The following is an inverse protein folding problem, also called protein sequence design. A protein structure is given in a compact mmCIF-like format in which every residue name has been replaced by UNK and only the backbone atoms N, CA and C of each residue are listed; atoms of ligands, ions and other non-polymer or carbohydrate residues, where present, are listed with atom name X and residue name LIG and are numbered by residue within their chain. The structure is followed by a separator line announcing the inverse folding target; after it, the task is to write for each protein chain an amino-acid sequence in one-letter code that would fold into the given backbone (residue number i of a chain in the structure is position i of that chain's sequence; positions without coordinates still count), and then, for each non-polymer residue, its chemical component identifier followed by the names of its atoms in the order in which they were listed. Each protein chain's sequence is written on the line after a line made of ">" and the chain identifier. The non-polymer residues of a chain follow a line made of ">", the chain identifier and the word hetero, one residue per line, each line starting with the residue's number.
data_IF_121502626149
#
_entry.id   IF_121502626149
#
_cell.length_a   1.000
_cell.length_b   1.000
_cell.length_c   1.000
_cell.angle_alpha   90.00
_cell.angle_beta   90.00
_cell.angle_gamma   90.00
#
_symmetry.space_group_name_H-M   'P 1'
#
loop_
_entity.id
_entity.type
_entity.pdbx_description
1 polymer ?
#
# COMPACT_ATOMS: atom_id res chain seq x y z
N UNK A 1 -7.72 2.35 17.89
CA UNK A 1 -7.50 1.22 17.19
C UNK A 1 -7.93 -0.15 17.38
N UNK A 2 -8.46 -0.99 15.89
CA UNK A 2 -8.83 -2.23 15.94
C UNK A 2 -7.84 -2.62 15.46
N UNK A 3 -7.57 -4.12 15.73
CA UNK A 3 -6.67 -5.08 14.97
C UNK A 3 -7.27 -5.61 14.54
N UNK A 4 -6.51 -6.47 12.83
CA UNK A 4 -7.30 -7.08 12.16
C UNK A 4 -5.96 -8.11 11.55
N UNK A 5 -5.95 -9.24 10.93
CA UNK A 5 -5.21 -10.01 10.19
C UNK A 5 -5.38 -10.06 8.80
N UNK A 6 -4.39 -9.89 7.91
CA UNK A 6 -4.63 -9.75 6.46
C UNK A 6 -2.78 -10.19 6.07
N UNK A 7 -2.92 -10.79 4.67
CA UNK A 7 -1.68 -11.04 4.13
C UNK A 7 -2.41 -10.28 2.61
N UNK A 8 -0.61 -9.47 1.72
CA UNK A 8 -1.28 -9.18 0.95
C UNK A 8 0.50 -9.22 0.09
N UNK A 9 0.16 -9.29 -1.36
CA UNK A 9 1.16 -9.77 -2.23
C UNK A 9 0.95 -8.80 -3.22
N UNK A 10 2.17 -8.11 -4.38
CA UNK A 10 2.35 -7.12 -5.11
C UNK A 10 3.42 -7.79 -5.87
N UNK A 11 2.87 -8.02 -7.30
CA UNK A 11 3.90 -8.26 -8.13
C UNK A 11 4.56 -6.76 -8.79
N UNK A 12 5.67 -6.37 -9.27
CA UNK A 12 6.59 -5.65 -9.54
C UNK A 12 7.21 -6.03 -10.90
N UNK A 13 6.52 -4.74 -11.90
CA UNK A 13 7.45 -5.38 -13.12
C UNK A 13 8.33 -4.36 -13.55
N UNK A 14 9.28 -4.60 -14.71
CA UNK A 14 10.08 -3.25 -15.36
C UNK A 14 9.29 -3.08 -16.52
N UNK A 15 8.57 -3.46 -17.07
CA UNK A 15 7.38 -3.37 -18.29
C UNK A 15 6.01 -3.28 -17.85
N UNK A 16 5.21 -2.39 -18.02
CA UNK A 16 4.14 -2.54 -17.73
C UNK A 16 3.17 -2.47 -19.28
N UNK A 17 1.62 -2.16 -19.23
CA UNK A 17 0.78 -1.96 -19.78
C UNK A 17 -0.02 -0.69 -19.33
N UNK A 18 -1.18 -0.13 -20.40
CA UNK A 18 -1.90 1.11 -20.12
C UNK A 18 -2.76 0.82 -19.01
N UNK A 19 -2.68 -0.81 -18.47
CA UNK A 19 -3.43 -0.98 -17.55
C UNK A 19 -2.95 -1.08 -15.81
N UNK A 20 -1.65 -0.93 -16.18
CA UNK A 20 -0.99 -1.21 -14.74
C UNK A 20 -0.89 0.32 -13.97
N UNK A 21 -0.77 0.56 -12.77
CA UNK A 21 -0.81 1.33 -12.05
C UNK A 21 0.95 1.40 -11.76
N UNK A 22 1.42 2.55 -11.74
CA UNK A 22 3.19 2.84 -11.89
C UNK A 22 3.36 3.00 -9.94
N UNK A 23 4.50 2.43 -9.54
CA UNK A 23 4.62 2.90 -8.52
C UNK A 23 5.98 4.06 -9.03
N UNK A 24 5.98 5.22 -8.86
CA UNK A 24 6.21 6.29 -9.43
C UNK A 24 7.26 6.71 -8.34
N UNK A 25 7.45 6.64 -7.11
CA UNK A 25 8.24 7.08 -6.43
C UNK A 25 8.27 6.64 -5.24
N UNK A 26 9.06 6.15 -4.00
CA UNK A 26 8.87 5.85 -2.81
C UNK A 26 10.09 6.42 -1.98
N UNK A 27 9.89 6.40 -0.75
CA UNK A 27 10.99 7.25 0.43
C UNK A 27 10.89 6.67 1.87
N UNK A 28 11.89 6.21 2.53
CA UNK A 28 11.91 6.05 3.94
C UNK A 28 12.32 7.27 4.54
N UNK A 29 12.17 7.45 5.82
CA UNK A 29 13.08 8.01 6.85
C UNK A 29 12.97 7.15 8.15
N UNK A 30 13.27 7.90 9.41
CA UNK A 30 13.13 7.33 10.73
C UNK A 30 13.35 8.95 11.13
N UNK A 31 12.33 8.79 12.26
CA UNK A 31 11.99 10.30 13.21
C UNK A 31 13.31 10.38 14.58
N UNK A 32 13.84 9.20 14.52
CA UNK A 32 14.99 8.72 15.69
C UNK A 32 14.57 9.71 16.46
N UNK A 33 13.13 9.43 16.81
CA UNK A 33 12.23 10.08 18.37
C UNK A 33 12.17 9.27 19.95
N UNK A 34 11.50 8.27 19.50
CA UNK A 34 11.28 7.16 20.36
C UNK A 34 10.99 5.77 19.72
N UNK A 35 10.79 4.88 20.35
CA UNK A 35 10.70 3.75 20.18
C UNK A 35 9.05 2.94 19.96
N UNK A 36 8.43 3.79 20.15
CA UNK A 36 7.07 2.97 19.99
C UNK A 36 5.98 4.20 20.11
N UNK A 37 6.61 5.86 20.03
CA UNK A 37 5.59 6.96 19.74
C UNK A 37 6.49 7.38 18.47
N UNK A 38 5.60 8.13 17.65
CA UNK A 38 5.88 8.74 16.27
C UNK A 38 6.21 10.33 16.77
N UNK A 39 7.44 10.99 15.75
CA UNK A 39 7.43 12.17 16.28
C UNK A 39 6.18 13.11 16.45
N UNK A 40 5.85 14.31 17.34
CA UNK A 40 5.44 15.48 17.47
C UNK A 40 5.39 16.55 16.68
N UNK A 41 6.28 16.70 15.84
CA UNK A 41 6.26 17.45 14.57
C UNK A 41 6.08 17.16 12.77
N UNK A 42 6.26 15.98 12.94
CA UNK A 42 5.70 15.20 11.77
C UNK A 42 6.61 15.23 10.63
N UNK A 43 8.02 15.71 11.08
CA UNK A 43 9.16 16.05 9.64
C UNK A 43 9.34 15.26 8.95
N UNK A 44 9.62 13.60 9.93
CA UNK A 44 10.28 12.85 9.68
C UNK A 44 9.55 12.36 8.57
N UNK A 45 7.97 12.02 8.69
CA UNK A 45 7.19 11.39 7.78
C UNK A 45 6.83 12.44 6.36
N UNK A 46 6.79 14.21 6.71
CA UNK A 46 7.08 14.82 5.29
C UNK A 46 8.02 14.78 4.43
N UNK A 47 9.17 14.43 5.61
CA UNK A 47 10.67 14.04 4.79
C UNK A 47 10.31 12.56 3.66
N UNK A 48 9.64 11.31 4.10
CA UNK A 48 9.72 10.90 3.25
C UNK A 48 8.72 11.00 2.27
N UNK A 49 7.58 11.96 2.26
CA UNK A 49 6.56 12.21 1.44
C UNK A 49 7.56 13.18 0.20
N UNK A 50 7.81 14.21 0.69
CA UNK A 50 9.08 15.02 -0.30
C UNK A 50 9.28 14.01 -0.95
N UNK A 51 10.32 13.68 -0.62
CA UNK A 51 11.33 12.56 -1.26
C UNK A 51 10.12 11.56 -1.96
N UNK A 52 9.34 11.01 -1.86
CA UNK A 52 8.68 10.20 -2.44
C UNK A 52 8.17 11.17 -4.04
N UNK A 53 7.58 12.27 -3.44
CA UNK A 53 6.88 13.18 -4.59
C UNK A 53 8.06 13.48 -5.47
N UNK A 54 9.16 13.89 -5.11
CA UNK A 54 9.81 14.13 -5.74
C UNK A 54 11.10 13.17 -7.13
N UNK A 55 11.24 11.94 -6.46
CA UNK A 55 11.44 10.93 -7.20
C UNK A 55 10.18 10.53 -8.12
N UNK A 56 9.02 10.77 -7.71
CA UNK A 56 8.08 10.42 -8.57
C UNK A 56 7.96 11.52 -10.16
N UNK A 57 8.65 12.61 -9.76
CA UNK A 57 8.16 14.01 -10.51
C UNK A 57 6.98 14.62 -10.09
N UNK A 58 6.05 14.23 -8.86
CA UNK A 58 4.65 14.75 -8.68
C UNK A 58 4.85 16.10 -8.29
N UNK A 59 3.66 16.81 -8.60
CA UNK A 59 3.49 18.20 -7.56
C UNK A 59 2.29 17.66 -6.93
N UNK A 60 2.18 18.58 -5.65
CA UNK A 60 0.82 18.75 -4.86
C UNK A 60 -0.83 18.29 -5.61
N UNK A 61 -0.50 19.44 -6.72
CA UNK A 61 -1.87 19.66 -7.64
C UNK A 61 -2.28 18.02 -8.49
N UNK A 62 -0.75 17.25 -8.30
CA UNK A 62 -1.40 15.94 -9.46
C UNK A 62 -1.72 14.81 -7.59
N UNK A 63 -1.35 15.04 -6.90
CA UNK A 63 -1.99 14.20 -5.78
C UNK A 63 -3.66 14.10 -5.49
N UNK A 64 -4.22 13.22 -6.22
CA UNK A 64 -6.05 12.80 -6.35
C UNK A 64 -6.07 12.87 -4.74
N UNK A 65 -5.47 12.32 -3.84
CA UNK A 65 -5.46 11.55 -2.67
C UNK A 65 -4.87 10.91 -1.69
N UNK A 66 -4.49 11.27 -0.39
CA UNK A 66 -3.46 10.54 0.12
C UNK A 66 -4.13 9.44 1.33
N UNK A 67 -3.92 8.25 1.30
CA UNK A 67 -3.94 7.21 1.69
C UNK A 67 -2.90 6.58 3.47
N UNK A 68 -3.41 7.77 4.66
CA UNK A 68 -2.83 7.55 5.16
C UNK A 68 -2.43 6.31 5.75
N UNK A 69 -1.37 6.18 7.41
CA UNK A 69 -1.41 5.21 8.22
C UNK A 69 -2.89 5.35 8.99
N UNK A 70 -3.16 6.38 9.35
CA UNK A 70 -4.23 6.79 10.04
C UNK A 70 -4.97 5.40 11.07
N UNK A 71 -4.37 5.54 12.12
CA UNK A 71 -4.47 4.61 13.59
C UNK A 71 -5.44 4.66 13.98
N UNK A 72 -6.46 5.82 14.31
CA UNK A 72 -7.55 6.06 15.40
C UNK A 72 -6.75 6.26 16.27
N UNK A 73 -5.39 6.95 17.12
CA UNK A 73 -4.41 7.33 17.61
C UNK A 73 -4.34 8.76 18.18
N UNK A 74 -4.37 9.10 18.72
CA UNK A 74 -4.38 10.86 18.99
C UNK A 74 -2.99 11.37 18.39
N UNK A 75 -1.57 10.71 18.99
CA UNK A 75 -0.84 11.10 18.38
C UNK A 75 -0.14 11.18 17.10
N UNK A 76 -0.71 9.80 16.70
CA UNK A 76 -0.49 9.09 15.28
C UNK A 76 -1.00 9.89 14.43
N UNK A 77 -2.19 10.15 14.74
CA UNK A 77 -2.99 10.80 13.38
C UNK A 77 -2.74 12.58 13.71
N UNK A 78 -2.22 12.75 14.97
CA UNK A 78 -1.68 14.54 15.06
C UNK A 78 -0.70 14.76 14.67
N UNK A 79 0.58 13.80 14.24
CA UNK A 79 1.56 13.99 13.15
C UNK A 79 1.61 13.91 12.03
N UNK A 80 0.94 12.91 11.64
CA UNK A 80 0.00 12.71 10.34
C UNK A 80 -0.40 14.18 9.72
N UNK A 81 -1.28 14.31 10.45
CA UNK A 81 -1.77 15.99 9.99
C UNK A 81 -0.75 16.80 9.80
N UNK A 82 0.12 17.36 10.91
CA UNK A 82 1.17 17.85 10.77
C UNK A 82 2.25 17.58 9.42
N UNK A 83 2.47 16.36 9.15
CA UNK A 83 3.35 15.96 8.20
C UNK A 83 2.66 16.39 6.99
N UNK A 84 1.23 16.15 6.55
CA UNK A 84 0.80 16.46 5.07
C UNK A 84 0.75 18.00 5.10
N UNK A 85 0.50 18.77 5.84
CA UNK A 85 0.63 20.08 5.91
C UNK A 85 2.15 20.73 5.73
N UNK A 86 3.46 20.05 6.06
CA UNK A 86 4.98 20.79 6.17
C UNK A 86 5.17 19.93 4.69
N UNK A 87 4.09 19.03 4.07
CA UNK A 87 4.29 18.66 2.66
C UNK A 87 3.65 19.68 1.99
N UNK A 88 3.18 20.63 2.01
CA UNK A 88 2.35 21.48 0.87
C UNK A 88 0.73 20.48 0.76
N UNK A 89 -0.05 19.72 1.00
CA UNK A 89 -0.71 18.88 0.92
C UNK A 89 -1.99 18.83 1.43
N UNK A 90 -2.36 20.11 2.03
CA UNK A 90 -3.21 20.33 3.22
C UNK A 90 -5.06 20.12 2.07
N UNK A 91 -4.58 20.35 1.04
CA UNK A 91 -6.20 20.74 0.43
C UNK A 91 -6.06 19.45 -0.25
N UNK A 92 -5.09 18.39 -0.50
CA UNK A 92 -5.39 17.15 -0.61
C UNK A 92 -6.51 15.93 0.13
N UNK A 93 -7.63 15.71 -0.49
CA UNK A 93 -8.44 14.13 0.74
C UNK A 93 -7.50 13.61 0.90
N UNK A 94 -7.84 12.86 2.26
CA UNK A 94 -7.17 11.99 2.90
C UNK A 94 -8.06 11.01 3.60
N UNK A 95 -7.80 9.75 3.17
CA UNK A 95 -8.72 8.48 3.77
C UNK A 95 -7.73 7.59 5.06
N UNK A 96 -8.53 6.77 5.66
CA UNK A 96 -7.61 5.84 6.00
C UNK A 96 -8.87 4.48 5.82
N UNK A 97 -8.24 3.29 5.81
CA UNK A 97 -9.44 1.76 5.09
C UNK A 97 -9.25 1.33 6.56
N UNK A 98 -8.48 1.66 7.62
CA UNK A 98 -8.45 0.41 8.87
C UNK A 98 -9.56 0.42 9.57
N UNK A 99 -10.54 1.16 9.43
CA UNK A 99 -11.76 0.65 9.93
C UNK A 99 -12.74 -0.26 9.37
N UNK A 100 -12.35 -0.37 8.26
CA UNK A 100 -12.76 -1.54 7.24
C UNK A 100 -12.31 -3.02 7.74
N UNK A 101 -10.87 -3.42 8.01
CA UNK A 101 -10.63 -4.52 8.26
C UNK A 101 -9.56 -4.29 9.15
N UNK A 102 -9.78 -3.67 10.01
CA UNK A 102 -8.74 -3.50 11.30
C UNK A 102 -7.18 -3.02 10.81
N UNK A 103 -6.16 -2.72 12.09
CA UNK A 103 -4.89 -2.67 11.64
C UNK A 103 -4.16 -3.89 11.35
N UNK A 104 -3.83 -4.64 10.55
CA UNK A 104 -3.14 -5.78 10.37
C UNK A 104 -1.75 -5.43 10.50
N UNK A 105 -0.99 -4.89 11.19
CA UNK A 105 0.20 -4.20 11.36
C UNK A 105 1.66 -4.67 10.67
N UNK A 106 1.87 -5.54 10.27
CA UNK A 106 3.21 -6.00 9.58
C UNK A 106 2.20 -5.93 8.08
N UNK A 107 1.54 -6.35 8.14
CA UNK A 107 0.64 -6.56 6.12
C UNK A 107 -0.16 -4.98 6.17
N UNK A 108 -0.24 -4.12 6.93
CA UNK A 108 -0.97 -3.14 6.78
C UNK A 108 -0.26 -2.17 5.70
N UNK A 109 0.61 -1.85 5.22
CA UNK A 109 1.43 -1.05 3.96
C UNK A 109 1.14 -2.08 2.78
N UNK A 110 1.05 -3.11 2.74
CA UNK A 110 0.57 -3.84 1.66
C UNK A 110 -1.19 -3.97 1.29
N UNK A 111 -1.45 -4.32 2.31
CA UNK A 111 -2.90 -3.97 1.75
C UNK A 111 -3.91 -3.03 1.66
N UNK A 112 -3.22 -1.75 1.85
CA UNK A 112 -3.36 -0.36 1.60
C UNK A 112 -2.75 0.25 0.75
N UNK A 113 -2.10 -0.10 0.23
CA UNK A 113 -1.29 -0.08 -1.13
C UNK A 113 -2.10 -0.64 -2.17
N UNK A 114 -2.64 -1.86 -2.18
CA UNK A 114 -3.50 -2.45 -2.96
C UNK A 114 -5.13 -2.05 -3.31
N UNK A 115 -5.43 -1.56 -1.83
CA UNK A 115 -6.96 -0.91 -1.94
C UNK A 115 -6.23 0.56 -2.73
N UNK A 116 -5.02 1.31 -2.52
CA UNK A 116 -5.22 2.55 -3.30
C UNK A 116 -4.43 1.94 -4.83
N UNK A 117 -4.47 1.43 -4.79
CA UNK A 117 -4.15 0.49 -6.32
C UNK A 117 -5.63 0.42 -7.81
N UNK A 118 -6.68 -0.05 -6.42
CA UNK A 118 -7.97 -0.22 -6.56
C UNK A 118 -8.88 0.85 -6.85
N UNK A 119 -8.29 2.03 -6.05
CA UNK A 119 -9.28 3.23 -6.32
C UNK A 119 -8.31 4.24 -7.33
N UNK A 120 -7.16 4.15 -7.43
CA UNK A 120 -6.97 4.77 -8.73
C UNK A 120 -7.59 3.92 -10.42
N UNK A 121 -7.75 2.80 -10.21
CA UNK A 121 -8.09 1.82 -11.39
C UNK A 121 -10.07 1.92 -11.71
N UNK A 122 -10.71 2.16 -10.50
CA UNK A 122 -11.96 2.62 -10.53
C UNK A 122 -12.23 4.00 -10.70
N UNK A 123 -11.28 4.77 -10.27
CA UNK A 123 -11.70 6.53 -10.35
C UNK A 123 -12.60 6.84 -9.62
N UNK A 124 -12.28 6.33 -7.97
CA UNK A 124 -13.32 6.26 -6.88
C UNK A 124 -12.62 6.50 -5.67
N UNK A 125 -12.71 7.35 -4.91
CA UNK A 125 -11.94 7.85 -3.47
C UNK A 125 -12.93 6.86 -2.66
N UNK A 126 -12.30 5.97 -1.85
CA UNK A 126 -12.85 5.22 -0.82
C UNK A 126 -13.03 6.08 0.68
N UNK A 127 -14.02 6.45 1.22
CA UNK A 127 -14.88 7.34 2.03
C UNK A 127 -14.23 6.74 3.79
N UNK A 128 -13.55 7.21 4.44
CA UNK A 128 -13.07 6.83 5.82
C UNK A 128 -14.46 6.33 6.90
N UNK A 129 -14.71 5.34 7.07
CA UNK A 129 -15.63 4.42 7.86
C UNK A 129 -15.62 5.31 9.45
N UNK A 130 -16.66 5.70 9.88
CA UNK A 130 -16.65 6.32 11.35
C UNK A 130 -16.01 7.34 11.52
N UNK A 131 -15.66 8.01 10.60
CA UNK A 131 -14.88 9.36 10.95
C UNK A 131 -16.45 10.36 11.12
N UNK A 132 -16.41 11.20 12.18
CA UNK A 132 -17.59 12.58 12.30
C UNK A 132 -17.33 13.85 12.86
N UNK A 133 -15.98 13.82 13.30
CA UNK A 133 -15.57 14.87 13.55
C UNK A 133 -13.55 15.03 13.90
N UNK A 134 -12.77 16.24 13.17
CA UNK A 134 -11.65 16.15 13.41
C UNK A 134 -11.52 16.52 14.84
N UNK A 135 -10.40 15.75 14.60
CA UNK A 135 -9.59 15.43 15.79
C UNK A 135 -7.96 15.65 16.11
N UNK A 136 -7.74 16.43 15.18
CA UNK A 136 -6.32 16.77 14.78
C UNK A 136 -6.00 17.87 14.98
N UNK A 137 -4.70 18.79 14.84
CA UNK A 137 -4.57 20.28 14.79
C UNK A 137 -4.75 20.73 13.62
N UNK A 138 -4.28 20.23 13.03
CA UNK A 138 -4.37 20.74 12.03
C UNK A 138 -5.26 20.45 10.83
N UNK A 139 -5.97 21.39 9.98
CA UNK A 139 -6.80 20.85 9.33
C UNK A 139 -6.76 20.03 8.09
N UNK A 140 -7.32 18.87 7.93
CA UNK A 140 -6.72 17.77 6.53
C UNK A 140 -8.95 17.36 6.24
N UNK A 141 -9.01 17.16 4.84
CA UNK A 141 -10.17 16.94 4.15
C UNK A 141 -10.27 15.38 4.18
N UNK A 142 -11.41 14.69 5.15
CA UNK A 142 -11.85 13.87 5.22
C UNK A 142 -13.63 13.66 4.09
N UNK A 143 -13.50 12.80 3.52
CA UNK A 143 -14.66 12.13 3.04
C UNK A 143 -15.28 10.87 3.79
N UNK A 144 -16.63 10.42 4.13
CA UNK A 144 -17.19 9.42 4.73
C UNK A 144 -17.57 8.65 3.78
N UNK A 145 -17.89 8.84 2.28
CA UNK A 145 -18.22 8.14 1.32
C UNK A 145 -17.44 8.04 0.56
N UNK A 146 -17.68 6.81 0.01
CA UNK A 146 -17.21 6.44 -1.46
C UNK A 146 -17.76 6.98 -2.45
N UNK A 147 -16.57 8.17 -3.17
CA UNK A 147 -17.23 8.83 -4.78
C UNK A 147 -16.40 8.52 -5.58
N UNK A 148 -17.02 9.34 -6.87
CA UNK A 148 -16.09 9.14 -8.16
C UNK A 148 -15.54 10.37 -7.74
N UNK A 149 -14.00 9.77 -8.35
CA UNK A 149 -12.99 11.42 -8.31
C UNK A 149 -12.03 11.04 -9.62
N UNK A 150 -11.87 12.53 -10.15
CA UNK A 150 -10.72 12.28 -11.40
C UNK A 150 -9.51 11.97 -10.52
N UNK A 151 -9.04 10.73 -10.78
CA UNK A 151 -7.56 10.56 -10.38
C UNK A 151 -6.52 10.12 -11.46
N UNK A 152 -5.25 10.60 -10.81
CA UNK A 152 -4.20 10.76 -11.82
C UNK A 152 -2.91 10.34 -10.81
N UNK A 153 -2.38 10.35 -9.42
CA UNK A 153 -1.67 9.54 -8.50
C UNK A 153 -2.41 9.90 -6.96
N UNK A 154 -1.87 8.98 -5.85
CA UNK A 154 -1.62 8.55 -5.26
C UNK A 154 -0.69 8.56 -4.02
N UNK A 155 -0.81 9.01 -2.57
CA UNK A 155 0.57 9.05 -1.84
C UNK A 155 -0.38 8.24 -0.52
N UNK A 156 0.56 6.76 -0.48
CA UNK A 156 0.52 5.83 0.70
C UNK A 156 1.31 6.20 1.64
N UNK A 157 0.91 6.87 2.87
CA UNK A 157 1.82 6.56 4.04
C UNK A 157 2.00 5.46 5.03
N UNK A 158 3.16 5.54 5.70
CA UNK A 158 3.10 4.12 6.36
C UNK A 158 4.08 4.79 7.62
N UNK A 159 3.26 4.40 8.89
CA UNK A 159 4.41 4.59 10.29
C UNK A 159 4.70 3.54 11.07
N UNK A 160 5.19 2.89 11.50
CA UNK A 160 6.18 2.12 12.04
C UNK A 160 6.33 2.37 13.81
N UNK A 161 6.85 1.49 14.73
CA UNK A 161 7.53 1.72 16.03
C UNK A 161 9.11 1.69 15.92
N UNK A 162 9.92 2.43 16.03
CA UNK A 162 11.21 2.94 15.65
C UNK A 162 11.54 4.11 15.41
N UNK A 163 10.14 4.58 15.15
CA UNK A 163 10.21 5.98 13.87
C UNK A 163 10.35 5.64 12.89
N UNK A 164 10.14 4.92 12.31
CA UNK A 164 10.34 4.23 10.64
C UNK A 164 8.81 5.05 9.84
N UNK A 165 8.96 5.59 8.99
CA UNK A 165 8.57 6.29 8.19
C UNK A 165 8.62 6.22 6.45
N UNK A 166 7.33 5.69 5.88
CA UNK A 166 7.40 5.13 4.36
C UNK A 166 6.44 6.16 3.22
N UNK A 167 6.72 6.67 2.64
CA UNK A 167 5.76 7.13 1.44
C UNK A 167 5.82 6.62 0.17
N UNK A 168 4.65 6.21 -0.28
CA UNK A 168 5.08 5.80 -1.97
C UNK A 168 3.99 6.76 -2.89
N UNK A 169 4.10 7.14 -4.01
CA UNK A 169 3.43 7.95 -4.86
C UNK A 169 3.02 6.55 -6.07
N UNK A 170 2.12 6.07 -6.44
CA UNK A 170 1.19 5.41 -7.49
C UNK A 170 0.85 5.84 -8.41
N UNK A 171 0.69 5.85 -9.26
CA UNK A 171 -0.02 6.88 -11.09
C UNK A 171 -0.64 6.16 -11.63
N UNK A 172 -1.55 6.41 -12.42
CA UNK A 172 -2.09 5.94 -13.91
C UNK A 172 -0.84 6.25 -14.74
N UNK A 173 -1.19 5.23 -15.59
CA UNK A 173 0.00 5.06 -16.46
C UNK A 173 -0.10 6.61 -17.51
N UNK A 174 -1.14 7.12 -17.86
CA UNK A 174 -1.47 8.60 -18.53
C UNK A 174 -1.27 9.84 -17.76
N UNK A 175 -0.54 9.66 -16.27
CA UNK A 175 -0.87 10.36 -15.56
C UNK A 175 0.67 11.91 -15.75
N UNK A 176 1.34 11.47 -16.29
CA UNK A 176 1.95 12.25 -17.21
C UNK A 176 2.86 13.31 -16.30
N UNK A 177 3.56 12.70 -15.20
CA UNK A 177 4.25 13.52 -13.89
C UNK A 177 5.52 14.05 -14.56
N UNK A 178 5.93 14.97 -14.15
CA UNK A 178 6.64 15.75 -14.63
C UNK A 178 8.10 15.04 -13.76
N UNK A 179 8.72 14.14 -15.02
CA UNK A 179 10.04 13.97 -14.51
C UNK A 179 11.11 15.03 -14.86
N UNK A 180 11.71 15.24 -13.16
CA UNK A 180 13.35 15.49 -13.23
C UNK A 180 14.22 14.96 -13.57
N UNK A 181 14.52 15.02 -15.32
CA UNK A 181 15.56 14.49 -15.63
C UNK A 181 16.58 15.24 -14.93
N UNK A 182 16.92 15.44 -13.71
CA UNK A 182 18.33 15.88 -13.45
C UNK A 182 19.27 15.09 -12.85
N UNK A 183 19.56 13.63 -13.17
CA UNK A 183 20.61 13.04 -12.68
C UNK A 183 21.70 13.78 -13.69
N UNK A 184 22.75 14.81 -13.25
CA UNK A 184 24.18 15.19 -13.51
C UNK A 184 24.57 14.28 -13.57
N UNK A 185 24.89 13.34 -14.70
CA UNK A 185 26.01 12.70 -15.15
C UNK A 185 27.18 12.55 -14.37
N UNK A 186 27.81 12.57 -13.41
CA UNK A 186 29.22 12.56 -13.67
C UNK A 186 29.51 11.17 -13.19
N UNK A 187 30.55 11.15 -14.83
CA UNK A 187 31.33 10.05 -15.28
C UNK A 187 31.69 8.94 -14.18
N UNK A 188 31.20 8.14 -14.67
CA UNK A 188 31.55 6.40 -14.23
C UNK A 188 30.75 5.52 -13.41
N UNK A 189 30.36 4.30 -14.29
CA UNK A 189 29.79 3.40 -14.45
C UNK A 189 28.15 3.69 -14.57
N UNK A 190 27.60 2.47 -15.65
CA UNK A 190 26.30 2.78 -15.75
C UNK A 190 25.16 2.89 -15.28
N UNK A 191 24.81 4.16 -14.17
CA UNK A 191 23.71 4.11 -13.73
C UNK A 191 22.67 3.17 -13.93
N UNK A 192 21.72 1.96 -13.25
CA UNK A 192 21.15 1.61 -13.71
C UNK A 192 20.19 2.26 -14.13
N UNK A 193 19.59 1.94 -15.20
CA UNK A 193 18.47 2.93 -15.97
C UNK A 193 17.50 3.17 -14.58
N UNK A 194 16.75 4.18 -14.25
CA UNK A 194 15.55 4.01 -13.19
C UNK A 194 14.44 3.07 -13.75
N UNK A 195 14.62 1.77 -13.27
CA UNK A 195 13.53 1.03 -13.19
C UNK A 195 12.22 1.82 -12.96
N UNK A 196 11.38 2.06 -13.46
CA UNK A 196 9.74 2.23 -13.12
C UNK A 196 9.16 0.82 -13.00
N UNK A 197 9.33 0.71 -11.18
CA UNK A 197 8.41 -0.80 -11.18
C UNK A 197 6.99 -0.31 -11.49
N UNK A 198 6.05 -1.54 -12.16
CA UNK A 198 4.91 -1.46 -12.79
C UNK A 198 4.41 -2.53 -11.89
N UNK A 199 2.97 -2.13 -10.85
CA UNK A 199 2.56 -3.27 -10.14
C UNK A 199 1.67 -3.55 -11.18
N UNK A 200 1.62 -4.83 -11.13
CA UNK A 200 0.47 -5.73 -11.93
C UNK A 200 -0.61 -6.27 -10.88
N UNK A 201 -1.76 -5.38 -11.14
CA UNK A 201 -2.83 -5.16 -10.73
C UNK A 201 -3.96 -5.58 -11.58
N UNK A 202 -4.43 -6.91 -11.43
CA UNK A 202 -5.78 -7.48 -11.85
C UNK A 202 -5.80 -8.63 -11.30
N UNK A 203 -5.09 -8.95 -10.65
CA UNK A 203 -5.16 -10.19 -9.39
C UNK A 203 -4.89 -10.51 -8.47
N UNK A 204 -6.64 -9.71 -7.50
CA UNK A 204 -6.32 -10.33 -6.08
C UNK A 204 -7.02 -11.66 -5.83
N UNK A 205 -6.77 -12.00 -5.42
CA UNK A 205 -6.60 -13.29 -4.07
C UNK A 205 -7.34 -12.94 -3.14
N UNK A 206 -8.43 -13.71 -2.83
CA UNK A 206 -9.40 -13.59 -1.48
C UNK A 206 -9.46 -15.05 -0.94
N UNK A 207 -8.33 -15.07 0.57
CA UNK A 207 -8.68 -16.57 1.13
C UNK A 207 -9.29 -16.04 2.53
N UNK A 208 -10.54 -17.07 2.12
CA UNK A 208 -11.43 -16.87 3.46
C UNK A 208 -12.16 -18.54 4.03
N UNK A 209 -12.20 -18.55 4.94
CA UNK A 209 -12.46 -19.87 5.76
C UNK A 209 -13.20 -20.93 4.46
N UNK A 210 -12.90 -22.13 3.57
CA UNK A 210 -13.43 -22.74 2.83
C UNK A 210 -13.09 -22.53 1.33
N UNK A 211 -12.52 -21.49 1.18
CA UNK A 211 -12.63 -20.99 -0.16
C UNK A 211 -11.11 -20.37 -0.71
N UNK A 212 -10.27 -20.29 -1.58
CA UNK A 212 -9.96 -19.25 -2.50
C UNK A 212 -10.36 -18.72 -3.84
N UNK A 213 -10.35 -17.21 -3.64
CA UNK A 213 -10.60 -16.63 -5.34
C UNK A 213 -9.84 -16.24 -5.52
N UNK A 214 -9.42 -16.54 -6.94
CA UNK A 214 -9.27 -15.22 -8.27
C UNK A 214 -9.83 -14.73 -9.20
N UNK A 215 -9.60 -13.22 -8.88
CA UNK A 215 -10.59 -12.13 -9.90
C UNK A 215 -12.01 -12.24 -10.13
N UNK A 216 -12.54 -12.43 -8.46
CA UNK A 216 -13.94 -13.24 -8.06
C UNK A 216 -14.29 -14.18 -8.37
N UNK A 217 -13.51 -15.27 -9.33
CA UNK A 217 -13.97 -16.54 -8.85
C UNK A 217 -13.60 -17.23 -7.96
N UNK A 218 -13.99 -18.40 -7.22
CA UNK A 218 -13.63 -19.59 -6.83
C UNK A 218 -12.64 -20.81 -7.69
N UNK A 219 -11.57 -20.71 -7.73
CA UNK A 219 -10.15 -21.67 -7.91
C UNK A 219 -9.93 -22.78 -7.09
N UNK A 220 -10.47 -22.15 -5.29
CA UNK A 220 -10.11 -23.74 -4.74
C UNK A 220 -11.38 -23.51 -3.49
N UNK A 221 -12.11 -24.85 -3.46
CA UNK A 221 -12.66 -24.89 -2.01
C UNK A 221 -11.78 -26.04 -1.38
N UNK A 222 -12.92 -26.19 -0.26
CA UNK A 222 -12.70 -27.31 1.11
C UNK A 222 -13.90 -27.41 1.75
N UNK A 223 -13.92 -27.98 2.00
CA UNK A 223 -15.06 -28.27 3.39
C UNK A 223 -14.19 -28.03 4.98
N UNK A 224 -12.98 -28.15 4.29
CA UNK A 224 -12.29 -27.56 5.84
C UNK A 224 -12.37 -26.12 6.05
N UNK A 225 -12.94 -25.57 6.91
CA UNK A 225 -13.10 -24.09 7.55
C UNK A 225 -12.03 -23.65 8.65
N UNK A 226 -11.49 -24.72 9.25
CA UNK A 226 -10.32 -24.14 10.58
C UNK A 226 -9.24 -24.19 9.57
N UNK A 227 -8.55 -22.99 9.81
CA UNK A 227 -6.81 -22.49 9.29
C UNK A 227 -6.11 -23.38 8.77
N UNK A 228 -5.70 -24.14 9.88
CA UNK A 228 -4.65 -24.91 9.88
C UNK A 228 -4.93 -26.29 8.65
N UNK A 229 -5.47 -26.91 8.68
CA UNK A 229 -5.98 -27.79 7.54
C UNK A 229 -6.66 -27.60 6.21
N UNK A 230 -7.13 -26.21 6.55
CA UNK A 230 -7.77 -25.59 5.29
C UNK A 230 -6.15 -24.84 3.97
N UNK A 231 -5.34 -24.18 5.07
CA UNK A 231 -4.26 -23.83 4.35
C UNK A 231 -3.20 -24.56 3.47
N UNK A 232 -3.26 -26.10 4.42
CA UNK A 232 -2.65 -26.73 4.12
C UNK A 232 -3.04 -27.66 2.69
N UNK A 233 -4.69 -27.87 2.35
CA UNK A 233 -5.37 -28.13 1.26
C UNK A 233 -4.80 -27.29 0.06
N UNK A 234 -5.58 -26.25 0.51
CA UNK A 234 -4.85 -24.93 -0.48
C UNK A 234 -3.64 -25.11 -1.23
N UNK A 235 -2.66 -25.11 0.08
CA UNK A 235 -0.83 -25.32 -0.56
C UNK A 235 -0.99 -26.51 -1.62
N UNK A 236 -1.53 -27.35 -0.92
CA UNK A 236 -1.14 -28.42 -1.66
C UNK A 236 -2.09 -28.49 -3.32
N UNK A 237 -3.29 -27.94 -3.30
CA UNK A 237 -3.68 -27.58 -4.66
C UNK A 237 -3.00 -26.70 -5.46
N UNK A 238 -2.19 -25.94 -4.78
CA UNK A 238 -1.07 -25.11 -5.74
C UNK A 238 0.03 -26.09 -6.61
N UNK A 239 -0.16 -27.61 -6.25
CA UNK A 239 1.44 -28.48 -6.50
C UNK A 239 2.37 -27.91 -6.14
N UNK A 240 2.52 -26.55 -5.04
CA UNK A 240 4.18 -26.80 -4.65
C UNK A 240 4.51 -27.80 -4.11
N UNK A 241 5.95 -28.33 -3.92
CA UNK A 241 6.83 -29.08 -2.92
C UNK A 241 7.38 -28.07 -1.93
N UNK A 242 7.32 -27.29 -1.24
CA UNK A 242 7.89 -26.75 -0.35
C UNK A 242 8.08 -26.86 1.14
N UNK A 243 9.26 -28.07 1.48
CA UNK A 243 8.73 -28.45 2.71
C UNK A 243 9.43 -27.10 4.03
N UNK A 244 9.47 -26.03 3.69
CA UNK A 244 9.78 -25.02 4.62
C UNK A 244 8.16 -24.52 5.09
N UNK A 245 7.42 -24.61 3.82
CA UNK A 245 6.27 -24.28 4.15
C UNK A 245 5.51 -24.55 5.23
N UNK A 246 5.71 -26.45 5.55
CA UNK A 246 5.23 -26.82 7.53
C UNK A 246 6.03 -26.04 8.59
N UNK A 247 7.24 -25.50 8.06
CA UNK A 247 7.55 -24.64 9.37
C UNK A 247 7.41 -23.32 9.33
N UNK A 248 6.65 -22.71 8.69
CA UNK A 248 6.19 -21.55 9.02
C UNK A 248 5.14 -21.39 9.74
N UNK A 249 4.99 -19.93 9.95
CA UNK A 249 3.47 -19.60 11.26
C UNK A 249 2.78 -19.37 10.34
N UNK A 250 1.37 -19.07 10.60
CA UNK A 250 0.14 -19.13 10.31
C UNK A 250 0.30 -18.06 9.29
N UNK A 251 0.67 -16.58 9.42
CA UNK A 251 0.29 -15.46 8.48
C UNK A 251 1.44 -15.91 7.59
N UNK A 252 2.53 -16.70 8.00
CA UNK A 252 3.32 -16.91 6.37
C UNK A 252 3.02 -17.63 5.99
N UNK A 253 2.33 -18.58 6.19
CA UNK A 253 1.85 -19.54 5.16
C UNK A 253 0.69 -19.53 4.50
N UNK A 254 -0.32 -18.22 4.98
CA UNK A 254 -1.34 -17.46 4.74
C UNK A 254 -0.44 -16.54 3.30
N UNK A 255 0.24 -15.85 3.47
CA UNK A 255 1.25 -15.38 2.60
C UNK A 255 2.02 -16.04 1.63
N UNK A 256 2.42 -17.01 1.61
CA UNK A 256 2.77 -17.85 0.78
C UNK A 256 1.65 -18.41 -0.30
N UNK A 257 0.55 -18.97 0.13
CA UNK A 257 -0.61 -19.56 -0.25
C UNK A 257 -0.84 -18.49 -1.70
N UNK A 258 -1.20 -17.24 -0.54
CA UNK A 258 -1.80 -15.80 -1.65
C UNK A 258 -0.94 -15.73 -2.79
N UNK A 259 0.17 -15.44 -2.36
CA UNK A 259 1.25 -15.53 -3.63
C UNK A 259 1.47 -16.52 -4.42
N UNK A 260 1.13 -17.86 -4.09
CA UNK A 260 1.55 -18.65 -4.95
C UNK A 260 -0.10 -18.55 -6.33
N UNK A 261 -1.20 -18.26 -5.56
CA UNK A 261 -2.31 -18.47 -6.40
C UNK A 261 -2.15 -17.58 -7.26
N UNK A 262 -1.73 -16.15 -6.75
CA UNK A 262 -1.35 -14.83 -7.56
C UNK A 262 -0.68 -15.22 -8.55
N UNK A 263 0.28 -15.73 -8.78
CA UNK A 263 1.52 -16.27 -9.72
C UNK A 263 1.17 -17.07 -10.25
N UNK A 264 0.14 -17.78 -10.36
CA UNK A 264 -0.02 -19.14 -11.31
C UNK A 264 -0.34 -19.31 -12.68
N UNK A 265 -0.96 -18.10 -12.76
CA UNK A 265 -1.23 -17.36 -13.87
C UNK A 265 -0.42 -16.54 -14.62
N UNK A 266 0.81 -16.37 -14.04
CA UNK A 266 1.80 -15.57 -14.77
C UNK A 266 3.01 -16.38 -15.52
N UNK A 267 3.67 -16.14 -15.64
CA UNK A 267 5.02 -17.13 -16.54
C UNK A 267 6.48 -17.05 -15.79
N UNK A 268 5.64 -16.12 -14.42
CA UNK A 268 7.06 -16.28 -12.87
C UNK A 268 6.59 -17.56 -12.14
N UNK A 269 7.75 -18.45 -13.22
CA UNK A 269 8.17 -19.74 -11.71
C UNK A 269 9.33 -19.25 -11.07
N UNK A 270 10.04 -18.75 -10.32
CA UNK A 270 11.13 -18.72 -9.16
C UNK A 270 12.19 -19.87 -9.77
#
# INVERSE_FOLDING_TARGET
>A
LSLGEACGAVLLETQGNANHIILSGGAISNDANHISGPSRTGDGLALAINQAMEEAGALPEDISFINAHGTATVYNDEMESKAIHLAGLAAVPVNSLKPYFGHTLGASGIIETILCIEQLKEGRYYGTLGYETLGVPMPITVYTTHQPMPMKCCIKTASGFGGCNAALVLSLPDAHLKQKVNLQATDKASAPSVCKAVVESGNMVTIRPGAVESKGTTVFSSSETDFAPFIREAYKHLGENNMKFYKMDNLCKLGYVAAGYLLKETNYRP
#
